data_IF_340515386341
#
_entry.id   IF_340515386341
#
_cell.length_a   1.000
_cell.length_b   1.000
_cell.length_c   1.000
_cell.angle_alpha   90.00
_cell.angle_beta   90.00
_cell.angle_gamma   90.00
#
_symmetry.space_group_name_H-M   'P 1'
#
loop_
_entity.id
_entity.type
_entity.pdbx_description
1 polymer ?
#
# COMPACT_ATOMS: atom_id res chain seq x y z
N UNK A 1 1.21 20.50 12.28
CA UNK A 1 0.08 20.41 10.93
C UNK A 1 0.24 18.70 9.76
N UNK A 2 1.69 18.78 9.98
CA UNK A 2 2.46 17.26 8.98
C UNK A 2 2.43 16.64 10.52
N UNK A 3 2.74 16.90 11.69
CA UNK A 3 2.96 15.98 12.45
C UNK A 3 1.32 15.38 13.08
N UNK A 4 0.17 15.34 12.32
CA UNK A 4 -0.97 14.80 12.28
C UNK A 4 -1.40 13.87 11.44
N UNK A 5 -0.71 14.01 10.20
CA UNK A 5 -0.65 13.12 9.09
C UNK A 5 0.12 11.66 9.74
N UNK A 6 1.46 11.81 10.59
CA UNK A 6 2.22 10.57 10.93
C UNK A 6 1.52 10.04 12.40
N UNK A 7 0.55 10.35 12.56
CA UNK A 7 -0.35 9.86 13.96
C UNK A 7 -1.10 8.97 13.18
N UNK A 8 -1.62 9.58 11.98
CA UNK A 8 -2.90 8.35 10.95
C UNK A 8 -2.27 6.93 11.43
N UNK A 9 -3.12 6.15 11.80
CA UNK A 9 -2.84 4.64 11.25
C UNK A 9 -3.26 4.05 10.41
N UNK A 10 -2.36 3.20 9.39
CA UNK A 10 -3.39 2.98 8.24
C UNK A 10 -3.26 1.46 8.47
N UNK A 11 -4.82 0.87 7.48
CA UNK A 11 -4.67 -0.47 7.85
C UNK A 11 -4.71 -0.66 5.90
N UNK A 12 -4.40 -2.07 5.54
CA UNK A 12 -4.46 -2.27 4.15
C UNK A 12 -5.54 -2.70 3.93
N UNK A 13 -6.41 -2.27 2.87
CA UNK A 13 -7.67 -2.29 2.55
C UNK A 13 -8.14 -3.80 2.39
N UNK A 14 -9.04 -4.45 3.18
CA UNK A 14 -9.52 -5.61 2.75
C UNK A 14 -10.17 -6.37 1.37
N UNK A 15 -10.28 -5.71 0.46
CA UNK A 15 -10.32 -5.71 -0.82
C UNK A 15 -9.41 -6.22 -1.97
N UNK A 16 -7.91 -6.00 -1.35
CA UNK A 16 -6.86 -5.85 -2.07
C UNK A 16 -6.06 -7.95 -1.74
N UNK A 17 -6.36 -7.93 -2.72
CA UNK A 17 -4.89 -9.16 -2.61
C UNK A 17 -3.60 -9.43 -2.97
N UNK A 18 -2.89 -9.65 -2.11
CA UNK A 18 -1.79 -9.60 -2.38
C UNK A 18 -0.88 -11.01 -2.15
N UNK A 19 0.43 -10.80 -2.82
CA UNK A 19 1.55 -11.93 -2.43
C UNK A 19 3.06 -11.24 -1.89
N UNK A 20 3.31 -12.20 -1.70
CA UNK A 20 5.06 -11.48 -1.25
C UNK A 20 6.06 -12.85 -1.97
N UNK A 21 6.76 -12.67 -3.05
CA UNK A 21 7.36 -13.38 -2.91
C UNK A 21 8.84 -14.10 -2.67
N UNK A 22 9.81 -15.36 -2.42
CA UNK A 22 11.00 -15.42 -1.56
C UNK A 22 11.78 -14.08 -1.16
N UNK A 23 11.87 -12.93 -1.92
CA UNK A 23 12.61 -12.22 -1.55
C UNK A 23 11.93 -10.89 -0.65
N UNK A 24 10.49 -11.33 -0.54
CA UNK A 24 9.70 -10.29 0.23
C UNK A 24 9.71 -9.22 -0.59
N UNK A 25 9.41 -9.11 -1.82
CA UNK A 25 8.83 -8.95 -2.95
C UNK A 25 7.27 -8.61 -2.91
N UNK A 26 6.08 -7.53 -2.86
CA UNK A 26 4.81 -7.54 -2.74
C UNK A 26 4.82 -7.24 -4.27
N UNK A 27 3.24 -8.11 -4.05
CA UNK A 27 2.86 -7.53 -5.69
C UNK A 27 1.38 -7.70 -5.10
N UNK A 28 0.53 -6.90 -5.83
CA UNK A 28 -0.44 -6.25 -5.33
C UNK A 28 -1.07 -6.57 -6.35
N UNK A 29 -2.83 -7.67 -6.16
CA UNK A 29 -4.17 -8.30 -7.27
C UNK A 29 -4.92 -6.64 -7.54
N UNK A 30 -4.99 -6.16 -8.08
CA UNK A 30 -6.13 -5.09 -8.32
C UNK A 30 -7.36 -5.24 -9.29
N UNK A 31 -8.27 -5.72 -8.98
CA UNK A 31 -9.57 -6.06 -10.37
C UNK A 31 -10.20 -4.54 -10.84
N UNK A 32 -9.79 -4.10 -12.38
CA UNK A 32 -9.98 -3.42 -12.71
C UNK A 32 -11.59 -3.54 -13.19
N UNK A 33 -12.29 -2.89 -12.41
CA UNK A 33 -14.02 -2.77 -12.03
C UNK A 33 -14.18 -1.74 -12.83
N UNK A 34 -13.59 -0.86 -13.07
CA UNK A 34 -14.22 0.39 -13.98
C UNK A 34 -14.52 -0.04 -15.40
N UNK A 35 -13.36 -0.97 -16.28
CA UNK A 35 -13.68 -1.69 -17.61
C UNK A 35 -14.53 -3.05 -17.59
N UNK A 36 -15.41 -2.97 -16.35
CA UNK A 36 -16.36 -4.07 -16.60
C UNK A 36 -17.62 -3.41 -17.44
N UNK A 37 -17.73 -3.35 -18.36
CA UNK A 37 -18.73 -2.92 -19.06
C UNK A 37 -19.80 -4.51 -19.89
N UNK A 38 -21.07 -4.07 -20.12
CA UNK A 38 -22.02 -5.55 -20.63
C UNK A 38 -20.73 -6.45 -21.67
N UNK A 39 -20.27 -5.36 -22.61
CA UNK A 39 -19.41 -6.72 -23.01
C UNK A 39 -18.27 -6.97 -22.94
N UNK A 40 -17.92 -6.92 -21.95
CA UNK A 40 -16.65 -7.14 -21.08
C UNK A 40 -17.13 -8.54 -20.18
N UNK A 41 -18.17 -8.62 -19.63
CA UNK A 41 -19.03 -9.27 -18.94
C UNK A 41 -18.92 -10.56 -19.41
N UNK A 42 -19.10 -10.99 -21.01
CA UNK A 42 -20.11 -11.55 -21.61
C UNK A 42 -18.78 -12.21 -22.46
N UNK A 43 -17.43 -11.58 -22.22
CA UNK A 43 -16.16 -11.95 -23.32
C UNK A 43 -15.47 -13.28 -21.75
N UNK A 44 -15.10 -11.95 -20.75
CA UNK A 44 -14.56 -12.68 -19.35
C UNK A 44 -14.95 -12.59 -18.30
N UNK A 45 -15.11 -13.86 -17.63
CA UNK A 45 -15.97 -14.60 -16.61
C UNK A 45 -15.32 -13.49 -15.48
N UNK A 46 -14.26 -13.23 -15.62
CA UNK A 46 -13.66 -12.33 -14.02
C UNK A 46 -13.26 -10.96 -14.51
N UNK A 47 -13.14 -10.13 -13.37
CA UNK A 47 -12.71 -8.62 -13.98
C UNK A 47 -10.92 -8.75 -14.72
N UNK A 48 -10.55 -8.10 -15.37
CA UNK A 48 -9.32 -7.58 -15.73
C UNK A 48 -8.86 -7.52 -14.56
N UNK A 49 -7.82 -8.24 -14.00
CA UNK A 49 -6.63 -8.10 -13.07
C UNK A 49 -5.40 -6.91 -13.18
N UNK A 50 -4.84 -5.97 -12.73
CA UNK A 50 -3.70 -5.16 -12.80
C UNK A 50 -2.85 -5.46 -11.81
N UNK A 51 -1.48 -5.88 -11.60
CA UNK A 51 -0.69 -6.75 -11.13
C UNK A 51 0.46 -5.51 -10.46
N UNK A 52 0.47 -4.84 -9.26
CA UNK A 52 0.99 -3.59 -9.01
C UNK A 52 2.24 -4.42 -7.86
N UNK A 53 3.54 -4.12 -8.75
CA UNK A 53 4.94 -4.75 -8.09
C UNK A 53 5.25 -3.55 -7.13
N UNK A 54 5.61 -3.40 -6.05
CA UNK A 54 5.85 -2.65 -4.86
C UNK A 54 7.72 -2.94 -5.10
N UNK A 55 8.29 -1.89 -5.17
CA UNK A 55 9.96 -2.01 -4.58
C UNK A 55 10.51 -2.69 -3.37
N UNK A 56 11.31 -2.61 -3.07
CA UNK A 56 11.97 -3.10 -1.80
C UNK A 56 11.46 -2.35 -0.34
N UNK A 57 11.10 -0.87 -0.14
CA UNK A 57 10.47 -0.11 0.80
C UNK A 57 9.74 -0.21 0.71
N UNK A 58 8.67 -0.05 -0.43
CA UNK A 58 7.38 -0.39 -0.42
C UNK A 58 6.71 -1.76 0.01
N UNK A 59 7.80 -2.52 -0.37
CA UNK A 59 7.15 -3.87 0.16
C UNK A 59 7.37 -4.39 1.38
N UNK A 60 8.21 -3.41 2.11
CA UNK A 60 8.35 -3.74 3.15
C UNK A 60 7.50 -2.83 4.38
N UNK A 61 6.94 -1.69 3.96
CA UNK A 61 6.28 -0.74 4.45
C UNK A 61 4.52 -1.55 4.30
N UNK A 62 4.41 -2.29 3.57
CA UNK A 62 2.99 -2.96 2.87
C UNK A 62 2.70 -3.85 4.30
N UNK A 63 4.06 -4.73 4.15
CA UNK A 63 3.75 -6.06 5.03
C UNK A 63 3.76 -5.41 6.76
N UNK A 64 4.76 -4.46 6.71
CA UNK A 64 4.03 -3.89 8.55
C UNK A 64 3.05 -3.09 8.76
N UNK A 65 2.08 -2.59 7.42
CA UNK A 65 1.13 -1.69 8.10
C UNK A 65 -0.04 -3.24 8.81
N UNK A 66 -0.36 -2.91 9.82
CA UNK A 66 -1.50 -4.00 10.52
C UNK A 66 -2.53 -3.67 11.01
N UNK A 67 -2.64 -1.94 11.22
CA UNK A 67 -3.98 -1.27 11.66
C UNK A 67 -3.83 -0.67 12.86
N UNK A 68 -2.46 -1.02 13.44
CA UNK A 68 -2.19 -0.68 14.68
C UNK A 68 -1.26 0.50 14.90
N UNK A 69 -0.02 0.19 13.93
CA UNK A 69 0.63 1.24 13.87
C UNK A 69 0.95 2.73 13.47
N UNK A 70 0.99 4.03 13.36
CA UNK A 70 0.99 4.87 12.70
C UNK A 70 1.79 4.85 11.75
N UNK A 71 2.03 6.23 11.26
CA UNK A 71 3.10 6.18 10.24
C UNK A 71 4.50 6.55 10.91
N UNK A 72 4.12 7.28 11.48
CA UNK A 72 5.84 7.40 12.46
C UNK A 72 6.39 6.59 12.60
N UNK A 73 5.71 5.28 13.49
CA UNK A 73 6.15 4.24 13.83
C UNK A 73 6.74 3.48 12.48
N UNK A 74 6.01 3.31 11.35
CA UNK A 74 6.09 2.83 10.09
C UNK A 74 7.18 3.06 10.00
N UNK A 75 7.67 5.00 9.91
CA UNK A 75 8.68 5.33 9.47
C UNK A 75 9.86 5.00 10.13
N UNK A 76 9.85 4.63 11.28
CA UNK A 76 10.90 4.54 12.10
C UNK A 76 11.58 3.08 12.02
N UNK A 77 10.48 2.20 11.69
CA UNK A 77 11.09 0.58 11.23
C UNK A 77 11.99 0.70 9.67
N UNK A 78 11.34 1.13 8.75
CA UNK A 78 11.73 1.77 7.64
C UNK A 78 13.19 2.23 7.41
N UNK A 79 13.47 2.82 8.31
CA UNK A 79 14.61 3.61 8.83
C UNK A 79 15.61 2.41 9.31
N UNK A 80 15.01 1.92 10.33
CA UNK A 80 16.12 0.63 11.13
C UNK A 80 16.41 -0.05 9.99
N UNK A 81 15.80 -0.63 9.18
CA UNK A 81 16.03 -1.12 8.16
C UNK A 81 16.70 -1.13 6.74
N UNK A 82 16.03 0.09 6.82
CA UNK A 82 17.04 0.36 5.48
C UNK A 82 18.47 1.50 5.66
N UNK A 83 17.93 2.40 6.53
CA UNK A 83 19.42 3.60 7.39
C UNK A 83 19.05 4.44 5.69
N UNK A 84 20.01 4.75 4.92
CA UNK A 84 20.16 6.20 4.26
C UNK A 84 19.35 5.28 3.27
N UNK A 85 19.25 4.21 3.02
CA UNK A 85 18.17 4.38 1.56
C UNK A 85 16.74 4.68 1.72
N UNK A 86 16.21 5.01 3.36
CA UNK A 86 14.63 5.42 3.35
C UNK A 86 14.45 7.33 3.47
N UNK A 87 16.07 7.88 3.07
CA UNK A 87 15.72 8.89 3.39
C UNK A 87 15.53 9.18 1.98
N UNK A 88 15.17 10.74 1.53
CA UNK A 88 14.22 11.49 2.68
C UNK A 88 12.94 11.06 3.44
N UNK A 89 13.50 10.45 4.83
CA UNK A 89 12.01 9.51 5.65
C UNK A 89 10.65 9.97 5.10
N UNK A 90 10.37 11.40 5.50
CA UNK A 90 8.89 11.85 5.45
C UNK A 90 8.49 12.23 4.19
N UNK A 91 9.08 12.28 3.26
CA UNK A 91 8.48 13.10 2.34
C UNK A 91 8.57 11.45 1.53
N UNK A 92 8.85 10.44 1.64
CA UNK A 92 8.58 9.24 0.81
C UNK A 92 7.90 9.37 1.69
N UNK A 93 7.35 9.02 2.67
CA UNK A 93 6.37 8.26 3.83
C UNK A 93 4.73 8.59 2.98
N UNK A 94 4.90 10.37 3.10
CA UNK A 94 3.74 11.47 2.58
C UNK A 94 3.23 10.54 1.36
N UNK A 95 4.56 10.62 0.30
CA UNK A 95 4.10 10.46 -0.98
C UNK A 95 3.75 8.79 -0.98
N UNK A 96 4.43 8.02 -0.48
CA UNK A 96 3.92 6.68 -0.47
C UNK A 96 2.65 6.31 0.23
N UNK A 97 2.01 6.94 1.18
CA UNK A 97 0.66 6.47 1.56
C UNK A 97 -0.32 7.54 1.01
N UNK A 98 -0.14 8.24 0.35
CA UNK A 98 -1.08 8.97 -0.47
C UNK A 98 -1.21 8.53 -1.38
N UNK A 99 -0.40 7.87 -2.24
CA UNK A 99 -0.51 7.04 -3.68
C UNK A 99 -1.79 5.85 -3.11
N UNK A 100 -1.27 4.92 -1.80
CA UNK A 100 -1.77 3.67 -1.86
C UNK A 100 -3.42 4.18 -1.24
N UNK A 101 -3.01 5.59 -0.41
CA UNK A 101 -4.82 5.98 -0.21
C UNK A 101 -5.91 6.47 -1.56
N UNK A 102 -5.12 7.52 -2.64
CA UNK A 102 -5.89 7.25 -3.46
C UNK A 102 -5.93 6.44 -4.70
N UNK A 103 -5.61 5.16 -4.55
CA UNK A 103 -5.99 4.10 -5.09
C UNK A 103 -6.93 3.26 -4.15
N UNK A 104 -7.08 3.59 -3.03
CA UNK A 104 -8.10 2.62 -1.97
C UNK A 104 -7.36 1.65 -1.77
N UNK A 105 -5.79 1.42 -1.56
CA UNK A 105 -5.18 0.28 -1.16
C UNK A 105 -5.44 0.36 0.28
N UNK A 106 -5.19 1.24 1.00
CA UNK A 106 -5.42 1.26 2.50
C UNK A 106 -6.37 2.38 2.94
N UNK A 107 -6.89 2.07 4.14
CA UNK A 107 -7.91 2.69 5.02
C UNK A 107 -7.67 3.59 6.28
N UNK A 108 -7.74 4.40 7.13
CA UNK A 108 -7.55 4.56 7.96
C UNK A 108 -8.28 4.52 9.22
N UNK A 109 -7.58 3.63 9.98
CA UNK A 109 -8.62 3.49 11.46
C UNK A 109 -8.66 4.75 12.03
N UNK A 110 -9.81 4.96 12.59
CA UNK A 110 -9.76 5.76 13.03
C UNK A 110 -9.87 6.23 15.07
N UNK A 111 -9.06 7.17 15.23
CA UNK A 111 -9.23 7.21 16.16
C UNK A 111 -10.17 7.11 17.80
#
# INVERSE_FOLDING_TARGET
MMEKYFEKVPKRADTINWTADKDNMVILEVENKGFFNTLAQKLFKKPPVTYVHLDKTGSFLWQEIDGEKNIQSLGQLLEERFGEESHPLYERLIKYFSILESYNFIVWIKP
#
